data_IF_604449335252
#
_entry.id   IF_604449335252
#
_cell.length_a   1.000
_cell.length_b   1.000
_cell.length_c   1.000
_cell.angle_alpha   90.00
_cell.angle_beta   90.00
_cell.angle_gamma   90.00
#
_symmetry.space_group_name_H-M   'P 1'
#
loop_
_entity.id
_entity.type
_entity.pdbx_description
1 polymer ?
#
# COMPACT_ATOMS: atom_id res chain seq x y z
N UNK A 1 6.62 10.74 -7.03
CA UNK A 1 5.24 10.65 -6.51
C UNK A 1 4.46 11.37 -6.29
N UNK A 2 4.46 12.70 -6.76
CA UNK A 2 3.73 14.13 -6.02
C UNK A 2 2.54 13.76 -6.73
N UNK A 3 2.19 13.51 -7.70
CA UNK A 3 1.12 13.40 -8.84
C UNK A 3 -0.01 12.61 -8.99
N UNK A 4 -0.46 10.82 -8.10
CA UNK A 4 -1.17 10.20 -7.58
C UNK A 4 -1.80 10.51 -6.90
N UNK A 5 -1.58 10.62 -5.76
CA UNK A 5 -2.55 11.09 -4.80
C UNK A 5 -2.23 12.23 -3.95
N UNK A 6 -2.66 12.70 -3.08
CA UNK A 6 -2.48 14.07 -1.99
C UNK A 6 -1.05 13.99 -1.49
N UNK A 7 -0.56 15.17 -0.92
CA UNK A 7 0.45 15.13 -0.36
C UNK A 7 0.63 14.28 1.43
N UNK A 8 1.23 13.59 1.64
CA UNK A 8 1.25 12.53 2.60
C UNK A 8 1.36 13.99 3.81
N UNK A 9 0.44 13.12 5.47
CA UNK A 9 0.44 14.23 6.59
C UNK A 9 1.77 13.87 6.81
N UNK A 10 2.17 12.52 7.12
CA UNK A 10 3.53 11.43 7.52
C UNK A 10 4.80 12.25 6.40
N UNK A 11 6.15 12.17 6.77
CA UNK A 11 6.89 11.85 6.00
C UNK A 11 7.14 10.78 5.55
N UNK A 12 8.32 10.35 4.54
CA UNK A 12 8.98 9.15 3.99
C UNK A 12 9.29 8.78 5.27
N UNK A 13 10.06 8.97 6.30
CA UNK A 13 10.93 8.04 7.53
C UNK A 13 9.84 7.95 8.61
N UNK A 14 8.84 8.51 8.77
CA UNK A 14 7.77 8.25 9.59
C UNK A 14 7.19 7.07 9.45
N UNK A 15 6.89 7.84 7.94
CA UNK A 15 5.55 6.43 7.49
C UNK A 15 7.01 4.89 7.26
N UNK A 16 8.13 4.80 7.29
CA UNK A 16 9.29 3.51 7.43
C UNK A 16 8.79 3.17 8.50
N UNK A 17 8.87 3.83 9.75
CA UNK A 17 8.71 3.47 10.99
C UNK A 17 7.79 3.15 11.44
N UNK A 18 6.67 3.46 11.20
CA UNK A 18 5.35 2.72 11.30
C UNK A 18 5.15 1.68 10.89
N UNK A 19 5.46 1.27 9.63
CA UNK A 19 5.48 -0.34 8.90
C UNK A 19 6.61 -1.48 9.37
N UNK A 20 7.38 -0.81 9.58
CA UNK A 20 8.54 -1.39 10.71
C UNK A 20 8.17 -1.77 12.10
N UNK A 21 7.40 -1.07 12.81
CA UNK A 21 6.88 -1.13 14.32
C UNK A 21 5.49 -2.06 13.97
N UNK A 22 4.95 -2.43 12.82
CA UNK A 22 4.48 -3.84 12.73
C UNK A 22 4.82 -5.24 13.02
N UNK A 23 4.21 -6.15 14.25
CA UNK A 23 4.50 -7.00 14.48
C UNK A 23 4.86 -8.20 13.21
N UNK A 24 4.08 -8.43 12.12
CA UNK A 24 4.19 -8.85 10.80
C UNK A 24 5.36 -8.52 9.98
N UNK A 25 5.90 -7.68 9.84
CA UNK A 25 6.83 -7.20 9.29
C UNK A 25 8.42 -7.36 9.39
N UNK A 26 8.69 -7.83 9.01
CA UNK A 26 10.44 -8.89 8.48
C UNK A 26 10.94 -7.88 8.11
N UNK A 27 10.77 -6.98 7.06
CA UNK A 27 11.69 -5.93 6.17
C UNK A 27 10.64 -5.16 5.59
N UNK A 28 11.38 -3.64 5.73
CA UNK A 28 10.42 -2.65 5.17
C UNK A 28 11.60 -1.92 3.63
N UNK A 29 10.83 -1.77 2.68
CA UNK A 29 11.68 -1.03 1.23
C UNK A 29 10.95 0.06 1.04
N UNK A 30 11.81 0.79 1.10
CA UNK A 30 11.46 2.54 0.81
C UNK A 30 11.30 3.04 -0.31
N UNK A 31 10.78 3.59 -0.60
CA UNK A 31 11.12 4.50 -1.89
C UNK A 31 10.36 3.51 -2.86
N UNK A 32 9.68 2.12 -2.95
CA UNK A 32 9.38 1.12 -3.46
C UNK A 32 8.56 1.99 -5.27
N UNK A 33 8.68 1.06 -6.32
CA UNK A 33 7.81 1.21 -7.22
C UNK A 33 6.53 1.86 -7.38
N UNK A 34 5.54 2.45 -7.77
CA UNK A 34 3.89 2.80 -7.73
C UNK A 34 3.54 1.68 -8.42
N UNK A 35 3.93 0.95 -9.45
CA UNK A 35 3.53 -0.21 -10.06
C UNK A 35 5.21 -1.32 -10.57
N UNK A 36 5.45 -1.96 -9.91
CA UNK A 36 6.14 -3.60 -9.75
C UNK A 36 6.35 -3.93 -11.14
N UNK A 37 7.49 -4.13 -11.65
CA UNK A 37 7.74 -5.04 -13.14
C UNK A 37 8.32 -6.49 -12.11
N UNK A 38 7.83 -7.22 -13.84
CA UNK A 38 8.37 -8.27 -13.54
C UNK A 38 9.46 -8.57 -13.45
N UNK A 39 10.72 -7.68 -13.46
CA UNK A 39 12.07 -7.85 -12.97
C UNK A 39 12.72 -7.05 -12.15
N UNK A 40 11.42 -6.02 -11.62
CA UNK A 40 11.72 -6.14 -9.49
C UNK A 40 11.27 -6.87 -8.73
N UNK A 41 9.98 -7.85 -9.13
CA UNK A 41 9.67 -8.77 -8.58
C UNK A 41 10.62 -10.15 -8.63
N UNK A 42 11.57 -10.33 -9.77
CA UNK A 42 12.05 -12.02 -9.62
C UNK A 42 13.37 -11.06 -9.13
N UNK A 43 14.14 -9.60 -9.07
CA UNK A 43 15.50 -9.07 -8.23
C UNK A 43 14.99 -9.55 -6.84
N UNK A 44 14.19 -9.40 -6.29
CA UNK A 44 13.85 -9.86 -4.79
C UNK A 44 13.40 -10.77 -4.34
N UNK A 45 13.17 -12.05 -5.59
CA UNK A 45 12.35 -13.31 -5.36
C UNK A 45 11.12 -13.55 -4.34
N UNK A 46 10.53 -12.22 -5.06
CA UNK A 46 8.97 -12.16 -4.30
C UNK A 46 7.79 -13.43 -4.92
N UNK A 47 7.46 -14.35 -4.34
CA UNK A 47 6.60 -15.48 -4.40
C UNK A 47 4.93 -14.58 -4.40
N UNK A 48 4.88 -13.13 -3.74
CA UNK A 48 3.27 -13.69 -3.50
C UNK A 48 3.05 -12.06 -3.53
N UNK A 49 2.14 -11.09 -3.70
CA UNK A 49 1.38 -9.83 -3.81
C UNK A 49 0.18 -10.16 -3.18
N UNK A 50 0.33 -9.07 -1.92
CA UNK A 50 -1.00 -8.88 -1.51
C UNK A 50 -1.34 -7.25 -1.44
N UNK A 51 -2.76 -7.44 -1.66
CA UNK A 51 -3.40 -6.04 -1.46
C UNK A 51 -5.18 -6.36 -0.31
N UNK A 52 -5.87 -5.50 -0.17
CA UNK A 52 -6.56 -5.17 0.12
C UNK A 52 -7.97 -5.90 -1.37
N UNK A 53 -9.08 -5.64 -0.68
CA UNK A 53 -9.81 -6.08 -1.63
C UNK A 53 -10.36 -4.87 -2.08
N UNK A 54 -10.07 -3.60 -1.85
CA UNK A 54 -10.93 -2.32 -1.65
C UNK A 54 -10.65 -1.38 -2.97
N UNK A 55 -9.95 -2.50 -3.72
CA UNK A 55 -9.96 -1.30 -5.36
C UNK A 55 -11.06 -1.88 -6.43
N UNK A 56 -11.37 -1.53 -7.06
CA UNK A 56 -12.01 -1.75 -8.66
C UNK A 56 -10.83 -2.37 -9.57
N UNK A 57 -11.68 -3.16 -10.28
CA UNK A 57 -10.53 -4.17 -11.37
C UNK A 57 -9.65 -3.38 -12.21
N UNK A 58 -10.36 -2.36 -12.77
CA UNK A 58 -9.80 -1.08 -13.24
C UNK A 58 -8.22 -0.85 -12.33
N UNK A 59 -8.36 -0.49 -11.53
CA UNK A 59 -7.42 -0.12 -10.49
C UNK A 59 -6.38 -1.41 -10.06
N UNK A 60 -7.03 -2.54 -10.13
CA UNK A 60 -5.98 -3.38 -9.84
C UNK A 60 -5.35 -3.81 -11.43
N UNK A 61 -5.45 -3.83 -12.40
CA UNK A 61 -5.27 -4.09 -13.50
C UNK A 61 -4.10 -3.00 -14.09
N UNK A 62 -4.02 -1.93 -13.62
CA UNK A 62 -3.62 -0.54 -13.55
C UNK A 62 -1.91 -0.43 -12.50
N UNK A 63 -2.32 -0.79 -11.54
CA UNK A 63 -1.38 -1.15 -10.05
C UNK A 63 -0.37 -2.47 -10.18
N UNK A 64 -1.28 -2.93 -10.30
CA UNK A 64 -1.13 -4.85 -9.94
C UNK A 64 -1.45 -5.48 -11.34
N UNK A 65 -1.51 -5.20 -12.38
CA UNK A 65 -1.61 -6.16 -13.93
C UNK A 65 -0.24 -6.90 -13.48
N UNK A 66 0.56 -6.72 -13.53
CA UNK A 66 2.19 -7.46 -13.52
C UNK A 66 2.05 -8.53 -12.60
N UNK A 67 1.80 -8.88 -11.27
CA UNK A 67 1.39 -10.16 -10.39
C UNK A 67 0.41 -10.63 -10.70
N UNK A 68 -0.67 -9.87 -10.95
CA UNK A 68 -2.02 -10.58 -11.55
C UNK A 68 -1.63 -11.79 -13.13
N UNK A 69 -1.05 -11.70 -13.61
CA UNK A 69 -0.95 -11.40 -15.26
C UNK A 69 0.18 -13.01 -14.48
N UNK A 70 1.31 -12.82 -13.58
CA UNK A 70 2.13 -13.76 -13.04
C UNK A 70 1.77 -14.75 -11.87
N UNK A 71 0.29 -14.51 -11.79
CA UNK A 71 -0.61 -15.86 -10.95
C UNK A 71 -0.06 -15.70 -9.37
N UNK A 72 0.21 -14.47 -9.08
CA UNK A 72 0.62 -14.32 -7.86
C UNK A 72 0.18 -13.50 -6.87
N UNK A 73 -0.66 -12.89 -7.78
CA UNK A 73 -1.61 -11.61 -6.68
C UNK A 73 -2.26 -12.21 -6.05
N UNK A 74 -2.83 -12.23 -4.68
CA UNK A 74 -4.14 -12.15 -3.98
C UNK A 74 -4.83 -11.39 -3.31
N UNK A 75 -5.72 -11.18 -2.58
CA UNK A 75 -6.62 -10.00 -1.96
C UNK A 75 -6.90 -10.52 -0.38
N UNK A 76 -7.05 -9.96 0.40
CA UNK A 76 -7.60 -9.83 1.80
C UNK A 76 -8.06 -8.94 2.19
N UNK A 77 -9.45 -8.92 2.93
CA UNK A 77 -10.61 -8.07 3.37
C UNK A 77 -9.92 -6.92 3.72
N UNK A 78 -10.59 -6.08 3.42
CA UNK A 78 -10.72 -4.63 3.47
C UNK A 78 -11.55 -4.56 5.15
N UNK A 79 -10.86 -3.97 6.61
CA UNK A 79 -11.00 -3.68 7.34
C UNK A 79 -11.91 -2.25 7.96
N UNK A 80 -13.69 -2.53 8.15
CA UNK A 80 -14.63 -2.13 8.25
C UNK A 80 -13.93 -1.18 9.35
N UNK A 81 -14.52 0.30 9.20
CA UNK A 81 -14.86 1.15 10.78
C UNK A 81 -13.20 2.31 11.01
N UNK A 82 -12.20 1.49 9.71
CA UNK A 82 -11.06 2.48 9.91
C UNK A 82 -10.58 2.58 8.38
N UNK A 83 -10.31 4.08 8.46
CA UNK A 83 -9.25 4.93 7.29
C UNK A 83 -8.63 5.36 7.66
N UNK A 84 -7.47 6.27 7.31
CA UNK A 84 -6.69 7.14 7.17
C UNK A 84 -7.58 8.43 6.88
N UNK A 85 -8.65 8.48 6.05
CA UNK A 85 -9.41 9.87 5.71
C UNK A 85 -10.30 9.87 6.96
N UNK A 86 -10.58 8.42 7.48
CA UNK A 86 -11.59 8.47 8.93
C UNK A 86 -10.79 9.09 10.08
N UNK A 87 -9.88 9.14 10.11
CA UNK A 87 -8.52 9.66 11.71
C UNK A 87 -8.69 11.07 11.30
N UNK A 88 -8.29 11.60 9.75
CA UNK A 88 -8.00 13.02 9.47
C UNK A 88 -9.60 13.49 9.53
N UNK A 89 -10.60 13.25 9.61
CA UNK A 89 -12.16 13.72 9.62
C UNK A 89 -12.12 14.01 10.99
N UNK A 90 -11.75 12.87 12.04
CA UNK A 90 -11.80 12.78 13.72
C UNK A 90 -10.82 13.79 13.87
N UNK A 91 -9.94 13.57 13.83
CA UNK A 91 -8.73 15.03 14.49
C UNK A 91 -9.63 16.48 13.74
N UNK A 92 -10.16 16.83 12.81
CA UNK A 92 -10.69 17.93 12.48
C UNK A 92 -12.10 18.38 13.05
N UNK A 93 -12.87 17.34 13.84
CA UNK A 93 -13.91 17.34 13.91
C UNK A 93 -13.48 17.87 15.38
N UNK A 94 -12.19 17.26 16.00
CA UNK A 94 -12.29 17.38 17.48
C UNK A 94 -12.38 18.83 18.03
N UNK A 95 -12.86 19.56 18.50
CA UNK A 95 -12.85 21.00 19.11
C UNK A 95 -12.79 21.03 20.57
N UNK A 96 -11.69 21.09 21.34
CA UNK A 96 -11.00 20.92 22.20
C UNK A 96 -11.91 21.52 23.92
#
# INVERSE_FOLDING_TARGET
>A
MRNYKREPILSMDERVASVAGCRYVDEVVPDAPLTITREWIEQRDIDLVVHGDDFTEEQYERFYGTPIKMGIFRTVAYTPGISTSEIITRCKAFDP
#
